data_IF_435836497874
#
_entry.id   IF_435836497874
#
_cell.length_a   1.000
_cell.length_b   1.000
_cell.length_c   1.000
_cell.angle_alpha   90.00
_cell.angle_beta   90.00
_cell.angle_gamma   90.00
#
_symmetry.space_group_name_H-M   'P 1'
#
loop_
_entity.id
_entity.type
_entity.pdbx_description
1 polymer ?
#
# COMPACT_ATOMS: atom_id res chain seq x y z
N UNK A 1 20.15 18.84 -14.89
CA UNK A 1 19.03 19.15 -14.85
C UNK A 1 17.60 18.08 -14.43
N UNK A 2 18.02 16.71 -14.49
CA UNK A 2 16.91 15.89 -13.81
C UNK A 2 16.88 15.29 -12.20
N UNK A 3 17.89 15.48 -11.44
CA UNK A 3 17.67 15.47 -10.17
C UNK A 3 16.90 16.63 -9.20
N UNK A 4 16.66 17.73 -9.81
CA UNK A 4 15.75 18.70 -9.39
C UNK A 4 14.36 18.72 -9.54
N UNK A 5 14.12 17.90 -10.66
CA UNK A 5 12.64 17.42 -11.09
C UNK A 5 12.21 16.02 -9.75
N UNK A 6 13.25 15.40 -10.17
CA UNK A 6 12.47 14.29 -9.10
C UNK A 6 12.72 14.81 -7.42
N UNK A 7 13.12 15.33 -6.87
CA UNK A 7 13.61 15.88 -5.48
C UNK A 7 11.92 16.39 -5.81
N UNK A 8 11.66 17.49 -6.34
CA UNK A 8 10.29 18.27 -6.45
C UNK A 8 9.20 17.32 -6.44
N UNK A 9 8.74 16.52 -7.01
CA UNK A 9 7.87 15.54 -6.78
C UNK A 9 7.82 14.58 -6.05
N UNK A 10 8.89 14.64 -5.15
CA UNK A 10 9.55 13.72 -3.82
C UNK A 10 8.63 14.53 -2.82
N UNK A 11 8.65 15.93 -1.98
CA UNK A 11 8.70 16.90 -1.73
C UNK A 11 6.77 16.92 -1.88
N UNK A 12 6.47 17.36 -2.77
CA UNK A 12 5.08 17.36 -3.46
C UNK A 12 4.12 15.74 -2.84
N UNK A 13 4.77 15.08 -3.11
CA UNK A 13 3.76 13.42 -3.00
C UNK A 13 4.03 13.62 -0.69
N UNK A 14 5.27 13.64 -0.58
CA UNK A 14 5.12 14.12 1.08
C UNK A 14 4.20 14.80 1.62
N UNK A 15 4.33 15.88 1.06
CA UNK A 15 3.21 17.00 1.80
C UNK A 15 1.98 16.70 1.31
N UNK A 16 1.48 16.09 0.34
CA UNK A 16 0.10 15.27 0.06
C UNK A 16 -0.44 14.37 0.14
N UNK A 17 0.60 13.28 0.63
CA UNK A 17 0.28 11.82 1.04
C UNK A 17 0.46 11.85 2.68
N UNK A 18 1.94 11.62 3.22
CA UNK A 18 2.29 11.14 4.33
C UNK A 18 1.03 12.03 5.42
N UNK A 19 0.48 13.23 5.56
CA UNK A 19 -0.68 13.47 6.36
C UNK A 19 -1.92 12.61 6.31
N UNK A 20 -1.59 11.16 5.56
CA UNK A 20 -2.77 10.76 5.75
C UNK A 20 -2.29 9.48 6.50
N UNK A 21 -0.92 9.32 6.54
CA UNK A 21 -0.45 7.86 6.84
C UNK A 21 -1.50 7.37 8.08
N UNK A 22 -1.64 8.24 9.71
CA UNK A 22 -2.46 7.70 10.59
C UNK A 22 -3.54 6.95 10.35
N UNK A 23 -4.59 7.63 9.56
CA UNK A 23 -5.80 7.36 8.62
C UNK A 23 -5.83 5.89 7.79
N UNK A 24 -4.76 6.45 7.05
CA UNK A 24 -4.93 4.53 6.27
C UNK A 24 -3.95 3.57 6.65
N UNK A 25 -3.59 3.52 7.81
CA UNK A 25 -3.17 2.75 8.64
C UNK A 25 -3.90 2.04 9.69
N UNK A 26 -5.25 3.05 10.46
CA UNK A 26 -6.06 2.57 10.90
C UNK A 26 -7.13 1.87 9.44
N UNK A 27 -7.42 2.19 8.60
CA UNK A 27 -8.48 1.81 7.58
C UNK A 27 -7.39 0.41 7.25
N UNK A 28 -6.05 0.29 7.15
CA UNK A 28 -5.25 -1.31 7.30
C UNK A 28 -6.07 -1.98 8.20
N UNK A 29 -6.03 -1.74 9.62
CA UNK A 29 -6.08 -2.38 10.25
C UNK A 29 -7.75 -2.95 10.39
N UNK A 30 -8.25 -1.82 9.74
CA UNK A 30 -9.80 -2.63 9.87
C UNK A 30 -10.07 -3.29 8.38
N UNK A 31 -8.99 -3.52 7.60
CA UNK A 31 -9.50 -4.35 6.59
C UNK A 31 -8.57 -5.54 6.92
N UNK A 32 -7.85 -6.05 7.39
CA UNK A 32 -6.67 -6.86 7.49
C UNK A 32 -7.16 -8.07 9.15
N UNK A 33 -7.35 -6.99 10.01
CA UNK A 33 -7.04 -7.40 11.40
C UNK A 33 -6.21 -8.02 11.62
N UNK A 34 -4.68 -7.74 10.92
CA UNK A 34 -3.92 -8.31 11.39
C UNK A 34 -2.47 -7.30 11.54
N UNK A 35 -1.93 -7.13 12.33
CA UNK A 35 -0.77 -5.92 12.29
C UNK A 35 0.08 -5.91 11.26
N UNK A 36 0.92 -7.02 10.93
CA UNK A 36 1.85 -7.21 10.13
C UNK A 36 1.60 -6.98 8.40
N UNK A 37 0.31 -7.63 8.43
CA UNK A 37 -0.54 -7.46 7.05
C UNK A 37 -0.94 -6.01 6.65
N UNK A 38 -1.60 -5.20 7.93
CA UNK A 38 -1.47 -3.44 7.56
C UNK A 38 -0.93 -2.80 7.34
N UNK A 39 0.80 -3.48 8.16
CA UNK A 39 1.89 -2.37 7.81
C UNK A 39 2.41 -2.92 6.59
N UNK A 40 1.98 -3.74 6.05
CA UNK A 40 3.07 -4.17 4.54
C UNK A 40 1.67 -3.63 3.73
N UNK A 41 0.32 -3.52 3.69
CA UNK A 41 -0.60 -2.92 3.07
C UNK A 41 -0.28 -1.63 3.26
N UNK A 42 0.00 -0.94 4.24
CA UNK A 42 0.19 0.80 3.87
C UNK A 42 1.29 0.71 2.94
N UNK A 43 2.49 -0.21 3.62
CA UNK A 43 3.75 0.48 3.26
C UNK A 43 3.24 -0.01 1.17
N UNK A 44 2.87 -0.98 0.98
CA UNK A 44 2.69 -0.94 -1.08
C UNK A 44 1.94 0.00 -1.13
N UNK A 45 0.57 0.59 -0.60
CA UNK A 45 -0.05 1.40 -0.90
C UNK A 45 0.72 2.47 -0.86
N UNK A 46 1.65 3.14 -0.34
CA UNK A 46 2.93 4.51 -0.54
C UNK A 46 3.26 4.17 -1.58
N UNK A 47 4.25 3.14 -1.63
CA UNK A 47 4.71 2.72 -2.95
C UNK A 47 4.53 2.80 -4.26
N UNK A 48 3.48 2.55 -4.11
CA UNK A 48 2.78 2.82 -5.49
C UNK A 48 1.92 3.86 -5.99
N UNK A 49 1.60 5.08 -4.68
CA UNK A 49 0.88 5.90 -4.69
C UNK A 49 2.07 6.54 -5.20
N UNK A 50 3.38 6.54 -4.54
CA UNK A 50 4.58 7.85 -4.96
C UNK A 50 5.18 7.11 -6.62
N UNK A 51 4.61 5.97 -7.08
CA UNK A 51 5.31 5.69 -8.58
C UNK A 51 4.27 6.30 -9.36
N UNK A 52 3.00 6.35 -9.17
CA UNK A 52 2.24 7.19 -10.15
C UNK A 52 1.62 8.18 -9.59
N UNK A 53 2.49 9.22 -8.74
CA UNK A 53 2.05 10.38 -8.38
C UNK A 53 2.40 11.52 -9.39
N UNK A 54 3.55 11.27 -10.64
CA UNK A 54 3.39 11.93 -11.82
C UNK A 54 2.20 12.06 -12.18
N UNK A 55 1.69 11.42 -12.16
CA UNK A 55 0.18 10.96 -12.61
C UNK A 55 -1.05 11.86 -11.87
N UNK A 56 -0.55 11.77 -10.73
CA UNK A 56 -2.02 12.34 -9.73
C UNK A 56 -2.06 14.16 -10.11
N UNK A 57 -3.51 14.50 -10.34
CA UNK A 57 -4.32 15.40 -10.68
C UNK A 57 -4.26 16.61 -9.64
N UNK A 58 -3.35 17.60 -9.73
CA UNK A 58 -3.19 18.77 -7.93
C UNK A 58 -4.79 19.16 -7.87
N UNK A 59 -5.74 19.41 -6.97
CA UNK A 59 -6.90 19.41 -6.84
C UNK A 59 -7.89 18.11 -6.73
N UNK A 60 -7.48 17.21 -6.41
CA UNK A 60 -8.49 16.28 -6.49
C UNK A 60 -8.26 15.35 -4.80
N UNK A 61 -9.27 14.99 -4.54
CA UNK A 61 -8.99 14.30 -3.09
C UNK A 61 -7.79 13.31 -3.19
N UNK A 62 -6.70 13.59 -2.53
CA UNK A 62 -5.52 12.60 -1.99
C UNK A 62 -5.95 11.48 -1.23
N UNK A 63 -6.92 11.87 -0.49
CA UNK A 63 -6.83 10.44 0.52
C UNK A 63 -7.93 9.73 -0.50
N UNK A 64 -8.84 10.01 -0.55
CA UNK A 64 -9.54 8.99 -1.87
C UNK A 64 -9.11 8.42 -2.91
N UNK A 65 -8.27 9.53 -3.38
CA UNK A 65 -7.12 8.24 -4.80
C UNK A 65 -6.17 7.48 -3.80
N UNK A 66 -5.56 7.78 -2.41
CA UNK A 66 -5.10 6.84 -1.82
C UNK A 66 -5.71 6.09 -1.28
N UNK A 67 -6.72 5.94 -0.96
CA UNK A 67 -8.15 5.22 -0.18
C UNK A 67 -7.94 3.52 -1.63
N UNK A 68 -8.33 4.46 -2.90
CA UNK A 68 -8.19 3.83 -3.96
C UNK A 68 -7.21 2.84 -4.41
N UNK A 69 -5.94 3.37 -4.16
CA UNK A 69 -4.68 2.52 -4.17
C UNK A 69 -4.74 1.17 -3.07
N UNK A 70 -4.91 1.95 -1.79
CA UNK A 70 -4.87 0.69 -1.00
C UNK A 70 -5.90 -0.50 -1.40
N UNK A 71 -7.41 0.03 -1.33
CA UNK A 71 -8.59 -1.42 -1.87
C UNK A 71 -7.99 -1.78 -3.02
N UNK A 72 -7.65 -1.55 -3.79
CA UNK A 72 -7.23 -2.10 -4.66
C UNK A 72 -5.86 -3.24 -4.57
N UNK A 73 -4.50 -2.67 -4.07
CA UNK A 73 -4.13 -3.63 -3.73
C UNK A 73 -4.18 -4.52 -2.49
N UNK A 74 -5.42 -4.41 -1.63
CA UNK A 74 -5.83 -5.23 -0.44
C UNK A 74 -6.60 -6.16 -1.35
N UNK A 75 -7.27 -6.09 -2.50
CA UNK A 75 -8.20 -7.14 -3.24
C UNK A 75 -7.32 -8.06 -3.56
N UNK A 76 -5.92 -7.73 -4.32
CA UNK A 76 -5.39 -8.46 -5.10
C UNK A 76 -4.40 -8.99 -4.21
N UNK A 77 -3.98 -8.70 -2.82
CA UNK A 77 -3.64 -9.29 -2.33
C UNK A 77 -4.62 -10.67 -1.91
N UNK A 78 -5.55 -10.30 -1.31
CA UNK A 78 -6.43 -11.52 -1.01
C UNK A 78 -6.98 -12.69 -1.64
N UNK A 79 -7.18 -11.86 -3.26
CA UNK A 79 -7.57 -13.11 -4.24
C UNK A 79 -5.88 -14.25 -4.41
N UNK A 80 -4.56 -13.58 -4.02
CA UNK A 80 -3.55 -14.34 -4.01
C UNK A 80 -3.32 -15.30 -2.82
N UNK A 81 -3.83 -14.88 -1.53
CA UNK A 81 -3.52 -15.60 -0.75
C UNK A 81 -4.95 -16.71 -0.79
N UNK A 82 -5.95 -16.78 -1.42
CA UNK A 82 -7.08 -17.43 -1.59
C UNK A 82 -6.80 -18.47 -2.53
N UNK A 83 -5.67 -18.27 -3.85
CA UNK A 83 -5.71 -18.87 -4.79
C UNK A 83 -4.36 -19.61 -4.22
N UNK A 84 -3.17 -19.77 -3.68
CA UNK A 84 -2.13 -20.43 -2.96
C UNK A 84 -2.79 -21.79 -2.59
N UNK A 85 -2.01 -22.71 -2.99
CA UNK A 85 -2.45 -23.90 -2.67
C UNK A 85 -2.30 -23.98 -1.19
N UNK A 86 -2.86 -24.69 0.12
CA UNK A 86 -2.29 -24.68 1.12
C UNK A 86 -1.57 -25.82 1.44
N UNK A 87 0.03 -24.65 1.46
CA UNK A 87 1.34 -25.63 1.19
C UNK A 87 1.00 -26.36 3.18
N UNK A 88 0.16 -27.63 3.01
CA UNK A 88 -0.02 -28.71 4.25
C UNK A 88 1.64 -29.03 4.26
N UNK A 89 2.56 -28.60 5.32
CA UNK A 89 3.61 -28.97 5.89
C UNK A 89 3.71 -30.30 6.06
N UNK A 90 4.05 -30.76 5.31
CA UNK A 90 4.39 -32.72 5.33
C UNK A 90 5.48 -32.87 7.26
N UNK A 91 4.73 -32.82 7.49
CA UNK A 91 5.64 -33.13 9.26
C UNK A 91 6.44 -34.70 9.06
N UNK A 92 7.39 -34.42 8.59
CA UNK A 92 8.72 -35.05 8.29
C UNK A 92 8.87 -35.93 10.10
N UNK A 93 7.76 -36.76 9.98
CA UNK A 93 8.20 -37.65 11.72
C UNK A 93 9.16 -38.81 11.10
N UNK A 94 10.51 -38.46 11.31
CA UNK A 94 11.59 -40.00 11.63
C UNK A 94 12.77 -39.08 12.20
N UNK A 95 12.65 -39.79 13.52
CA UNK A 95 14.06 -39.91 14.25
C UNK A 95 13.99 -41.55 14.90
#
# INVERSE_FOLDING_TARGET
MVKFSKERLTTEFEQAAVIHLEYLYGLAKALTHDSVFSEDLVQETYLKAYSNFAMFHRGTNCLAWLVRIMTNTYINHYHKNKKAPKHQELNNETM
#
